data_IF_339463404568
#
_entry.id   IF_339463404568
#
_cell.length_a   1.000
_cell.length_b   1.000
_cell.length_c   1.000
_cell.angle_alpha   90.00
_cell.angle_beta   90.00
_cell.angle_gamma   90.00
#
_symmetry.space_group_name_H-M   'P 1'
#
loop_
_entity.id
_entity.type
_entity.pdbx_description
1 polymer ?
#
# COMPACT_ATOMS: atom_id res chain seq x y z
N UNK A 1 6.26 6.63 -41.59
CA UNK A 1 5.43 6.61 -40.26
C UNK A 1 6.15 6.85 -39.11
N UNK A 2 6.35 8.19 -38.35
CA UNK A 2 7.42 8.31 -37.74
C UNK A 2 7.58 7.03 -36.50
N UNK A 3 8.63 6.68 -36.06
CA UNK A 3 8.81 6.19 -35.00
C UNK A 3 8.16 6.00 -33.41
N UNK A 4 7.82 7.47 -33.16
CA UNK A 4 7.21 7.31 -31.94
C UNK A 4 5.68 7.29 -32.26
N UNK A 5 5.04 7.64 -33.40
CA UNK A 5 3.67 6.84 -33.29
C UNK A 5 3.45 5.50 -33.75
N UNK A 6 4.21 4.63 -34.41
CA UNK A 6 4.87 3.16 -34.31
C UNK A 6 5.38 2.57 -32.88
N UNK A 7 5.71 3.26 -31.97
CA UNK A 7 6.16 3.12 -30.85
C UNK A 7 4.39 2.93 -30.00
N UNK A 8 4.16 4.44 -29.62
CA UNK A 8 2.84 3.91 -29.63
C UNK A 8 1.48 3.00 -30.25
N UNK A 9 1.59 2.74 -31.04
CA UNK A 9 0.87 1.68 -31.38
C UNK A 9 1.32 0.19 -31.48
N UNK A 10 2.72 0.22 -30.48
CA UNK A 10 2.98 -1.58 -30.11
C UNK A 10 3.68 -2.00 -30.75
N UNK A 11 4.29 -1.46 -31.83
CA UNK A 11 5.61 -1.88 -32.30
C UNK A 11 6.90 -1.91 -31.84
N UNK A 12 7.46 -2.93 -30.62
CA UNK A 12 8.42 -2.92 -30.33
C UNK A 12 10.47 -2.56 -30.82
N UNK A 13 10.48 -2.74 -32.11
CA UNK A 13 11.67 -2.13 -32.74
C UNK A 13 11.59 -0.38 -32.86
N UNK A 14 10.57 -0.06 -33.06
CA UNK A 14 10.52 1.30 -33.02
C UNK A 14 10.17 1.92 -31.70
N UNK A 15 9.99 1.16 -30.58
CA UNK A 15 10.37 1.57 -29.46
C UNK A 15 11.37 1.58 -29.16
N UNK A 16 12.12 0.04 -29.38
CA UNK A 16 13.65 -0.08 -28.95
C UNK A 16 14.49 0.81 -29.58
N UNK A 17 13.65 1.53 -30.90
CA UNK A 17 15.21 2.15 -31.56
C UNK A 17 15.07 3.70 -30.98
N UNK A 18 14.06 4.25 -30.17
CA UNK A 18 13.50 5.36 -30.08
C UNK A 18 14.45 5.51 -28.16
N UNK A 19 14.27 4.09 -27.92
CA UNK A 19 14.82 4.18 -26.07
C UNK A 19 16.52 3.91 -26.57
N UNK A 20 16.95 3.35 -27.52
CA UNK A 20 18.88 3.33 -27.84
C UNK A 20 18.82 4.64 -28.59
N UNK A 21 17.77 5.72 -28.75
CA UNK A 21 18.08 6.74 -29.10
C UNK A 21 18.60 8.05 -27.92
N UNK A 22 18.01 7.75 -26.82
CA UNK A 22 17.57 8.48 -25.60
C UNK A 22 16.55 9.36 -25.82
N UNK A 23 15.46 9.01 -26.76
CA UNK A 23 14.34 9.30 -26.75
C UNK A 23 13.33 9.46 -26.43
N UNK A 24 13.06 7.72 -25.84
CA UNK A 24 11.95 7.56 -25.03
C UNK A 24 12.60 7.26 -23.26
N UNK A 25 12.16 7.40 -22.34
CA UNK A 25 12.49 7.48 -21.04
C UNK A 25 12.60 5.54 -21.03
N UNK A 26 13.05 4.61 -20.55
CA UNK A 26 13.08 3.42 -20.06
C UNK A 26 11.52 3.38 -19.66
N UNK A 27 10.91 2.42 -20.10
CA UNK A 27 11.30 1.36 -20.62
C UNK A 27 9.94 0.44 -21.77
N UNK A 28 10.01 1.32 -22.67
CA UNK A 28 8.72 0.44 -23.93
C UNK A 28 9.24 -0.80 -24.18
N UNK A 29 10.46 -1.42 -23.80
CA UNK A 29 10.81 -2.20 -24.29
C UNK A 29 9.86 -3.82 -24.58
N UNK A 30 9.15 -4.18 -23.61
CA UNK A 30 8.25 -5.56 -23.68
C UNK A 30 7.05 -4.84 -24.04
N UNK A 31 6.46 -3.82 -23.88
CA UNK A 31 4.61 -4.31 -24.31
C UNK A 31 4.16 -4.21 -22.85
N UNK A 32 4.44 -3.94 -22.08
CA UNK A 32 3.72 -4.51 -20.76
C UNK A 32 2.96 -3.19 -19.98
N UNK A 33 2.98 -2.05 -21.05
CA UNK A 33 2.27 -1.00 -20.59
C UNK A 33 1.31 -1.00 -21.43
N UNK A 34 0.84 -1.50 -22.39
CA UNK A 34 -0.17 -1.78 -23.29
C UNK A 34 -1.15 -2.92 -22.46
N UNK A 35 -0.60 -4.00 -22.26
CA UNK A 35 -1.01 -5.25 -21.48
C UNK A 35 -2.23 -4.35 -20.20
N UNK A 36 -1.76 -3.96 -19.34
CA UNK A 36 -2.56 -3.09 -18.12
C UNK A 36 -1.23 -1.53 -17.84
N UNK A 37 -2.22 -0.34 -18.05
CA UNK A 37 -1.82 0.82 -18.28
C UNK A 37 -1.40 0.92 -16.76
N UNK A 38 -2.18 0.44 -15.79
CA UNK A 38 -2.18 0.81 -14.53
C UNK A 38 -1.82 0.22 -13.54
N UNK A 39 -1.31 -1.16 -14.15
CA UNK A 39 -0.30 -1.82 -13.11
C UNK A 39 1.02 -1.39 -13.50
N UNK A 40 1.19 -1.48 -14.40
CA UNK A 40 2.63 -0.80 -15.20
C UNK A 40 2.74 1.14 -14.62
N UNK A 41 1.72 1.12 -14.66
CA UNK A 41 2.03 3.16 -13.99
C UNK A 41 2.06 2.60 -12.00
N UNK A 42 2.13 1.71 -11.68
CA UNK A 42 2.19 1.14 -10.71
C UNK A 42 3.85 0.61 -10.26
N UNK A 43 3.76 -0.20 -10.95
CA UNK A 43 4.91 -0.27 -11.11
C UNK A 43 6.47 0.53 -11.00
N UNK A 44 5.94 1.29 -12.04
CA UNK A 44 6.70 2.12 -12.70
C UNK A 44 6.92 3.09 -11.80
N UNK A 45 6.10 4.12 -10.37
CA UNK A 45 5.91 4.40 -9.28
C UNK A 45 6.72 3.65 -8.52
N UNK A 46 6.17 2.34 -8.05
CA UNK A 46 7.16 1.64 -6.80
C UNK A 46 9.03 2.02 -6.97
N UNK A 47 8.99 1.69 -8.50
CA UNK A 47 10.61 1.60 -8.55
C UNK A 47 10.85 2.62 -8.71
N UNK A 48 10.81 3.75 -9.08
CA UNK A 48 11.22 5.28 -9.07
C UNK A 48 11.18 5.60 -7.85
N UNK A 49 10.49 5.28 -6.50
CA UNK A 49 10.49 6.09 -5.26
C UNK A 49 11.59 4.97 -4.43
N UNK A 50 11.78 3.87 -5.20
CA UNK A 50 12.81 3.43 -4.58
C UNK A 50 14.07 3.30 -4.92
N UNK A 51 14.48 3.37 -6.32
CA UNK A 51 15.74 3.53 -7.34
C UNK A 51 16.16 5.08 -7.64
N UNK A 52 15.17 5.91 -7.95
CA UNK A 52 15.53 7.58 -8.33
C UNK A 52 15.40 8.69 -7.12
N UNK A 53 17.11 8.85 -6.90
CA UNK A 53 17.40 9.54 -5.70
C UNK A 53 16.64 11.49 -5.76
N UNK A 54 16.37 11.59 -7.47
CA UNK A 54 15.62 12.70 -7.63
C UNK A 54 13.97 12.64 -6.93
N UNK A 55 13.59 12.03 -6.96
CA UNK A 55 11.73 11.96 -6.75
C UNK A 55 11.85 12.43 -5.11
N UNK A 56 10.78 13.02 -5.15
CA UNK A 56 10.65 13.83 -3.44
C UNK A 56 10.48 12.36 -2.68
N UNK A 57 9.91 11.25 -3.25
CA UNK A 57 9.06 10.38 -2.21
C UNK A 57 10.90 9.15 -1.88
N UNK A 58 11.67 9.64 -2.56
CA UNK A 58 12.76 8.65 -2.65
C UNK A 58 13.60 8.48 -0.66
N UNK A 59 13.79 9.91 -0.39
CA UNK A 59 14.05 9.70 0.68
C UNK A 59 12.88 8.91 2.16
N UNK A 60 11.94 8.76 1.42
CA UNK A 60 10.56 7.71 2.29
C UNK A 60 10.87 5.98 2.06
N UNK A 61 11.53 5.76 0.98
CA UNK A 61 11.93 4.67 0.65
C UNK A 61 13.09 4.26 0.05
N UNK A 62 13.66 4.38 -0.95
CA UNK A 62 14.80 4.51 -1.31
C UNK A 62 15.88 4.76 -0.09
N UNK A 63 15.71 5.72 0.10
CA UNK A 63 16.36 6.39 0.94
C UNK A 63 16.94 5.77 2.52
N UNK A 64 15.80 5.20 2.77
CA UNK A 64 15.78 3.99 4.23
C UNK A 64 16.05 3.04 3.77
N UNK A 65 16.63 2.53 2.50
CA UNK A 65 16.69 1.10 2.00
C UNK A 65 16.17 0.20 1.45
N UNK A 66 14.90 0.78 1.29
CA UNK A 66 13.78 -0.02 0.47
C UNK A 66 14.25 -0.54 -0.72
N UNK A 67 14.02 -1.66 -0.97
CA UNK A 67 14.15 -1.88 -2.55
C UNK A 67 13.13 -2.99 -3.16
N UNK A 68 13.45 -2.54 -4.56
CA UNK A 68 12.13 -3.74 -5.11
C UNK A 68 12.99 -5.20 -5.70
N UNK A 69 12.48 -6.03 -5.19
CA UNK A 69 13.19 -7.34 -5.74
C UNK A 69 13.50 -7.69 -6.92
N UNK A 70 14.47 -8.50 -7.50
CA UNK A 70 15.07 -8.40 -8.44
C UNK A 70 14.18 -8.91 -9.62
N UNK A 71 13.19 -9.93 -9.16
CA UNK A 71 11.92 -10.32 -10.10
C UNK A 71 11.06 -9.56 -10.80
N UNK A 72 10.64 -8.52 -9.89
CA UNK A 72 10.08 -7.65 -9.82
C UNK A 72 10.63 -6.23 -11.06
N UNK A 73 11.90 -5.93 -11.21
CA UNK A 73 13.00 -5.19 -12.42
C UNK A 73 12.04 -5.66 -13.62
N UNK A 74 11.57 -6.41 -13.77
CA UNK A 74 10.24 -7.05 -15.10
C UNK A 74 9.30 -6.49 -14.45
N UNK A 75 8.20 -5.59 -15.55
CA UNK A 75 7.74 -5.74 -15.15
C UNK A 75 6.27 -6.44 -15.42
N UNK A 76 6.52 -7.35 -16.82
CA UNK A 76 5.48 -8.25 -16.76
C UNK A 76 5.64 -9.46 -15.16
N UNK A 77 6.32 -10.04 -14.80
CA UNK A 77 6.68 -10.87 -13.67
C UNK A 77 5.81 -10.05 -12.68
N UNK A 78 6.13 -8.98 -12.71
CA UNK A 78 5.01 -7.61 -11.80
C UNK A 78 3.58 -8.05 -11.90
N UNK A 79 3.59 -7.93 -12.78
CA UNK A 79 2.12 -8.20 -13.76
C UNK A 79 1.19 -9.15 -13.61
N UNK A 80 2.11 -10.47 -13.68
CA UNK A 80 2.19 -12.12 -13.65
C UNK A 80 1.62 -11.86 -12.39
N UNK A 81 2.53 -11.79 -11.24
CA UNK A 81 1.74 -11.61 -9.78
C UNK A 81 0.89 -10.89 -9.36
N UNK A 82 0.99 -9.90 -9.96
CA UNK A 82 -0.53 -8.88 -9.42
C UNK A 82 -1.79 -9.74 -9.67
N UNK A 83 -1.80 -10.26 -11.11
CA UNK A 83 -3.19 -10.89 -11.57
C UNK A 83 -3.76 -11.38 -11.06
N UNK A 84 -2.55 -13.05 -10.34
CA UNK A 84 -2.39 -13.74 -9.57
C UNK A 84 -2.30 -13.92 -8.20
N UNK A 85 -2.48 -12.90 -7.66
CA UNK A 85 -2.50 -12.30 -6.15
C UNK A 85 -3.58 -11.41 -5.90
N UNK A 86 -4.98 -11.40 -6.16
CA UNK A 86 -6.65 -10.81 -6.63
C UNK A 86 -5.83 -8.98 -6.98
N UNK A 87 -4.89 -9.09 -7.76
CA UNK A 87 -5.00 -7.90 -8.18
C UNK A 87 -6.84 -7.51 -8.70
N UNK A 88 -7.53 -6.23 -8.23
CA UNK A 88 -8.74 -5.95 -9.23
C UNK A 88 -8.72 -4.23 -9.02
N UNK A 89 -9.13 -3.89 -9.78
CA UNK A 89 -9.31 -1.81 -10.17
C UNK A 89 -9.94 -1.22 -8.67
N UNK A 90 -9.23 -0.23 -8.30
CA UNK A 90 -9.06 0.03 -7.37
C UNK A 90 -8.72 -0.15 -5.90
N UNK A 91 -8.08 -1.31 -5.97
CA UNK A 91 -7.21 -1.71 -5.22
C UNK A 91 -5.76 -0.98 -4.97
N UNK A 92 -5.12 -1.35 -3.97
CA UNK A 92 -3.63 -0.17 -3.80
C UNK A 92 -2.87 -1.83 -3.61
N UNK A 93 -1.33 -1.10 -3.77
CA UNK A 93 -0.66 -1.99 -3.17
C UNK A 93 -0.16 -1.64 -1.89
N UNK A 94 0.31 -2.38 -0.97
CA UNK A 94 0.24 -2.59 0.03
C UNK A 94 1.77 -3.11 0.59
N UNK A 95 2.34 -2.66 1.35
CA UNK A 95 3.60 -3.87 2.16
C UNK A 95 3.54 -4.00 3.28
N UNK A 96 2.92 -5.15 3.84
CA UNK A 96 2.69 -5.69 5.09
C UNK A 96 3.86 -5.35 5.86
N UNK A 97 4.92 -5.56 5.98
CA UNK A 97 5.74 -3.92 6.87
C UNK A 97 6.32 -3.56 6.21
N UNK A 98 5.94 -1.94 6.72
CA UNK A 98 6.36 -1.09 5.96
C UNK A 98 7.74 -0.26 5.76
N UNK A 99 8.80 -1.23 6.46
CA UNK A 99 10.25 -0.81 6.39
C UNK A 99 10.73 -2.41 5.94
N UNK A 100 10.42 -3.41 5.38
CA UNK A 100 10.70 -4.49 4.32
C UNK A 100 10.80 -3.92 2.95
N UNK A 101 10.87 -4.55 1.57
CA UNK A 101 11.38 -4.56 0.72
C UNK A 101 9.76 -4.68 -0.07
N UNK A 102 9.68 -4.51 -1.35
CA UNK A 102 8.72 -4.85 -2.29
C UNK A 102 8.93 -6.00 -2.75
N UNK A 103 8.08 -7.07 -2.35
CA UNK A 103 8.56 -8.48 -2.96
C UNK A 103 7.27 -8.96 -3.06
N UNK A 104 6.97 -10.51 -3.49
CA UNK A 104 5.52 -11.70 -3.30
C UNK A 104 5.36 -11.48 -1.74
N UNK A 105 6.16 -11.27 -0.95
CA UNK A 105 6.09 -12.11 0.56
C UNK A 105 5.60 -11.08 1.31
N UNK A 106 6.32 -9.89 0.45
CA UNK A 106 5.68 -8.42 1.50
C UNK A 106 4.43 -7.81 1.50
N UNK A 107 4.19 -8.07 0.02
CA UNK A 107 3.03 -7.27 -0.63
C UNK A 107 1.55 -7.98 -0.67
N UNK A 108 0.67 -7.00 -0.97
CA UNK A 108 -0.61 -7.51 -0.99
C UNK A 108 -1.39 -6.14 -1.73
N UNK A 109 -2.55 -7.04 -2.20
CA UNK A 109 -3.56 -6.03 -2.74
C UNK A 109 -4.48 -5.75 -1.57
N UNK A 110 -4.78 -4.12 -1.35
CA UNK A 110 -5.62 -3.85 -0.43
C UNK A 110 -6.93 -2.44 -0.52
N UNK A 111 -7.93 -2.34 -0.07
CA UNK A 111 -8.28 -1.29 -0.32
C UNK A 111 -7.84 0.10 0.60
N UNK A 112 -8.24 1.22 -0.11
CA UNK A 112 -7.37 2.47 0.27
C UNK A 112 -7.89 2.68 2.12
N UNK A 113 -8.90 2.66 2.38
CA UNK A 113 -8.67 2.13 3.85
C UNK A 113 -7.97 1.34 4.61
N UNK A 114 -7.90 -0.05 4.09
CA UNK A 114 -6.86 -0.96 4.83
C UNK A 114 -5.21 0.03 5.04
N UNK A 115 -5.35 0.16 3.30
CA UNK A 115 -3.50 0.67 3.47
C UNK A 115 -3.44 2.31 3.88
N UNK A 116 -4.23 2.60 3.86
CA UNK A 116 -4.57 4.13 5.26
C UNK A 116 -3.99 4.04 6.55
N UNK A 117 -4.54 2.48 7.34
CA UNK A 117 -4.45 1.72 8.54
C UNK A 117 -3.36 1.07 8.69
N UNK A 118 -2.17 0.66 7.41
CA UNK A 118 -1.17 0.60 7.81
C UNK A 118 0.15 1.13 7.41
N UNK A 119 -0.33 2.61 7.77
CA UNK A 119 0.79 3.67 7.73
C UNK A 119 2.06 3.80 9.29
N UNK A 120 2.83 3.82 8.95
CA UNK A 120 3.57 4.12 10.20
C UNK A 120 3.38 5.48 10.71
N UNK A 121 3.12 6.15 10.38
CA UNK A 121 2.47 7.39 10.95
C UNK A 121 1.51 7.52 12.09
N UNK A 122 0.04 5.97 12.08
CA UNK A 122 -0.53 5.67 12.40
C UNK A 122 -0.33 5.91 14.09
N UNK A 123 -0.95 6.83 14.72
CA UNK A 123 -1.28 6.31 16.23
C UNK A 123 -1.74 5.28 16.75
N UNK A 124 -1.28 4.77 17.55
CA UNK A 124 -1.79 3.28 18.20
C UNK A 124 -2.21 3.22 19.49
N UNK A 125 -3.32 2.60 19.16
CA UNK A 125 -3.79 2.31 21.08
C UNK A 125 -3.84 0.80 21.39
N UNK A 126 -3.74 0.70 22.91
CA UNK A 126 -4.09 -0.61 23.33
C UNK A 126 -4.56 -0.67 24.11
N UNK A 127 -5.99 -1.14 23.96
CA UNK A 127 -7.24 -1.41 24.86
C UNK A 127 -7.62 -3.13 25.03
N UNK A 128 -7.81 -3.80 26.21
CA UNK A 128 -7.81 -4.79 26.43
C UNK A 128 -7.15 -6.12 25.67
N UNK A 129 -5.68 -5.72 25.40
CA UNK A 129 -4.52 -6.13 25.27
C UNK A 129 -4.28 -5.91 23.47
N UNK A 130 -5.39 -5.30 22.80
CA UNK A 130 -5.49 -5.62 21.40
C UNK A 130 -4.53 -4.17 21.29
N UNK A 131 -3.94 -4.06 19.92
CA UNK A 131 -3.44 -3.19 19.17
C UNK A 131 -4.01 -2.17 18.28
N UNK A 132 -4.81 -1.32 18.15
CA UNK A 132 -5.42 -0.93 16.77
C UNK A 132 -5.15 0.53 16.69
N UNK A 133 -5.44 0.85 15.46
CA UNK A 133 -5.43 2.45 14.83
C UNK A 133 -6.39 2.99 15.58
N UNK A 134 -6.17 4.49 16.43
CA UNK A 134 -7.15 5.37 16.96
C UNK A 134 -8.15 5.33 16.07
N UNK A 135 -8.28 5.50 14.64
CA UNK A 135 -9.65 5.43 13.57
C UNK A 135 -9.64 3.68 13.86
N UNK A 136 -9.54 2.96 14.00
CA UNK A 136 -10.41 1.68 14.05
C UNK A 136 -10.98 1.45 15.72
N UNK A 137 -10.30 1.81 16.93
CA UNK A 137 -10.80 2.27 17.69
C UNK A 137 -11.91 2.99 18.05
N UNK A 138 -12.09 4.20 17.27
CA UNK A 138 -12.82 5.52 16.96
C UNK A 138 -14.56 4.47 16.29
N UNK A 139 -13.97 3.59 15.65
CA UNK A 139 -15.57 3.04 14.44
C UNK A 139 -16.02 1.99 16.06
N UNK A 140 -15.13 1.22 16.08
CA UNK A 140 -15.35 0.21 17.39
C UNK A 140 -16.44 0.56 18.45
N UNK A 141 -15.79 1.75 19.53
CA UNK A 141 -16.27 2.90 20.22
C UNK A 141 -17.08 4.26 20.12
N UNK A 142 -17.82 3.89 18.69
CA UNK A 142 -18.65 4.97 18.25
C UNK A 142 -17.68 6.68 19.08
N UNK A 143 -16.36 6.57 18.83
CA UNK A 143 -15.78 7.86 19.48
C UNK A 143 -15.46 8.77 18.25
N UNK A 144 -15.24 10.08 18.44
CA UNK A 144 -14.86 11.31 17.30
C UNK A 144 -13.37 10.65 17.08
N UNK A 145 -12.83 10.53 15.95
CA UNK A 145 -11.15 10.41 15.89
C UNK A 145 -10.95 11.72 16.55
N UNK A 146 -11.47 12.74 16.66
CA UNK A 146 -11.01 14.48 16.77
C UNK A 146 -11.15 14.44 18.43
N UNK A 147 -11.77 14.12 19.08
CA UNK A 147 -11.68 13.85 20.19
C UNK A 147 -10.62 12.61 21.16
N UNK A 148 -10.13 11.95 20.42
CA UNK A 148 -9.67 10.96 20.79
C UNK A 148 -8.18 11.11 20.34
N UNK A 149 -7.56 12.21 19.55
CA UNK A 149 -6.77 12.94 19.57
C UNK A 149 -6.11 13.85 20.51
N UNK A 150 -7.21 14.59 20.82
CA UNK A 150 -7.37 15.84 22.03
C UNK A 150 -7.19 14.84 23.13
N UNK A 151 -7.73 13.47 23.41
CA UNK A 151 -7.10 12.67 24.62
C UNK A 151 -5.78 13.02 24.79
N UNK A 152 -5.10 12.41 23.21
CA UNK A 152 -3.80 11.33 23.20
C UNK A 152 -2.91 12.97 23.25
N UNK A 153 -3.47 14.28 22.92
CA UNK A 153 -2.28 15.54 23.15
C UNK A 153 -2.21 16.17 24.50
N UNK A 154 -3.21 16.32 25.16
CA UNK A 154 -3.45 16.84 26.54
C UNK A 154 -3.14 15.88 27.66
N UNK A 155 -3.75 14.60 27.64
CA UNK A 155 -3.79 13.92 28.82
C UNK A 155 -2.98 12.60 28.45
N UNK A 156 -2.34 12.42 27.39
CA UNK A 156 -1.77 11.01 26.87
C UNK A 156 -2.43 9.98 26.94
N UNK A 157 -1.43 9.30 26.21
CA UNK A 157 -1.86 7.51 25.50
C UNK A 157 -3.32 6.90 26.58
N UNK A 158 -2.18 6.69 27.87
CA UNK A 158 -3.05 5.93 28.45
C UNK A 158 -4.39 6.42 29.34
N UNK A 159 -4.26 7.97 29.00
CA UNK A 159 -5.65 8.70 29.32
C UNK A 159 -6.85 8.32 28.50
N UNK A 160 -6.33 8.43 27.16
CA UNK A 160 -6.99 8.03 25.80
C UNK A 160 -7.46 6.78 25.70
N UNK A 161 -6.36 5.55 26.37
CA UNK A 161 -6.73 4.34 26.39
C UNK A 161 -8.19 3.85 27.38
N UNK A 162 -8.15 4.44 28.27
CA UNK A 162 -8.90 4.69 29.40
C UNK A 162 -10.16 5.13 28.52
N UNK A 163 -10.48 6.33 28.50
CA UNK A 163 -11.80 6.86 27.59
C UNK A 163 -12.06 6.07 27.08
N UNK A 164 -11.61 5.89 25.87
CA UNK A 164 -12.59 4.93 24.85
C UNK A 164 -12.87 3.64 25.11
N UNK A 165 -11.96 3.24 26.62
CA UNK A 165 -12.51 1.47 26.97
C UNK A 165 -13.81 1.91 27.76
N UNK A 166 -13.84 3.31 28.66
CA UNK A 166 -14.88 3.65 29.32
C UNK A 166 -16.37 3.90 28.82
N UNK A 167 -16.14 4.40 27.35
CA UNK A 167 -17.43 4.86 26.68
C UNK A 167 -17.94 3.17 26.08
N UNK A 168 -17.88 2.48 26.80
CA UNK A 168 -18.51 0.91 26.28
C UNK A 168 -20.10 0.46 26.83
N UNK A 169 -20.82 1.38 25.67
CA UNK A 169 -22.02 1.53 26.41
C UNK A 169 -23.23 0.80 25.27
N UNK A 170 -22.52 -0.34 23.98
CA UNK A 170 -22.57 -1.03 23.34
C UNK A 170 -21.65 -2.27 23.47
N UNK A 171 -21.73 -2.97 23.16
CA UNK A 171 -21.30 -4.36 22.76
C UNK A 171 -20.26 -3.91 21.71
N UNK A 172 -18.87 -4.56 22.19
CA UNK A 172 -17.99 -4.02 20.30
C UNK A 172 -18.82 -5.21 19.44
N UNK A 173 -19.07 -4.45 17.91
CA UNK A 173 -19.22 -4.98 16.82
C UNK A 173 -17.98 -5.83 16.91
N UNK A 174 -17.82 -7.21 17.20
CA UNK A 174 -16.96 -7.91 16.79
C UNK A 174 -16.59 -8.39 15.52
N UNK A 175 -16.04 -8.39 14.97
CA UNK A 175 -15.88 -8.86 13.27
C UNK A 175 -16.33 -10.49 12.88
N UNK A 176 -16.90 -11.08 12.16
CA UNK A 176 -17.01 -12.16 11.68
C UNK A 176 -16.12 -13.09 12.23
N UNK A 177 -14.90 -13.03 12.38
CA UNK A 177 -13.38 -13.78 12.66
C UNK A 177 -13.80 -14.08 14.30
N UNK A 178 -13.90 -12.75 14.69
CA UNK A 178 -14.16 -12.51 16.43
C UNK A 178 -15.00 -13.58 17.01
N UNK A 179 -16.28 -13.54 16.32
CA UNK A 179 -17.87 -14.04 16.89
C UNK A 179 -17.78 -15.56 16.20
N UNK A 180 -17.08 -16.06 15.57
CA UNK A 180 -16.70 -17.54 15.30
C UNK A 180 -15.81 -18.03 16.31
N UNK A 181 -14.89 -17.71 16.74
CA UNK A 181 -13.98 -17.74 18.11
C UNK A 181 -14.64 -18.00 19.31
N UNK A 182 -15.63 -16.98 19.34
CA UNK A 182 -16.89 -17.16 20.53
C UNK A 182 -17.51 -18.23 20.86
N UNK A 183 -18.12 -18.30 19.75
CA UNK A 183 -19.19 -19.82 19.58
C UNK A 183 -18.10 -21.12 19.46
N UNK A 184 -17.12 -21.19 18.95
CA UNK A 184 -15.92 -22.71 19.21
C UNK A 184 -16.05 -22.76 20.72
N UNK A 185 -15.86 -21.92 21.62
CA UNK A 185 -15.77 -21.81 23.08
C UNK A 185 -16.15 -22.52 23.62
N UNK A 186 -17.77 -22.94 23.63
CA UNK A 186 -19.06 -23.72 24.54
C UNK A 186 -18.66 -25.04 24.35
#
# INVERSE_FOLDING_TARGET
MDDIKLALLGNREAAKRLTDAGVLPYPYKDGSWQRNPRLYSLWNTMRHRCEDPKRESYQRYGGRGIKVCQEWHDANTFMDWAESHGYKPGLQLDRIDNDGDYSPENCRWVTAKENSRNKRTNRLLTINGKTKTVSEWCEVYDVSPYTVYWWIREKGYKYAEKKVQSRNTRAPILSAEEMEIMEGME
#
